data_IF_973997014008
#
_entry.id   IF_973997014008
#
_cell.length_a   1.000
_cell.length_b   1.000
_cell.length_c   1.000
_cell.angle_alpha   90.00
_cell.angle_beta   90.00
_cell.angle_gamma   90.00
#
_symmetry.space_group_name_H-M   'P 1'
#
loop_
_entity.id
_entity.type
_entity.pdbx_description
1 polymer ?
#
# COMPACT_ATOMS: atom_id res chain seq x y z
N UNK A 1 -8.51 19.49 -21.66
CA UNK A 1 -8.91 18.46 -22.30
C UNK A 1 -7.80 18.14 -21.07
N UNK A 2 -8.09 16.54 -20.15
CA UNK A 2 -7.07 16.76 -19.33
C UNK A 2 -6.61 15.20 -20.16
N UNK A 3 -5.10 15.10 -20.73
CA UNK A 3 -4.89 13.99 -21.22
C UNK A 3 -4.59 12.98 -20.05
N UNK A 4 -5.11 11.93 -20.84
CA UNK A 4 -5.15 10.76 -19.58
C UNK A 4 -4.03 9.55 -20.33
N UNK A 5 -2.60 9.20 -19.22
CA UNK A 5 -1.82 9.01 -19.22
C UNK A 5 -1.90 7.06 -18.37
N UNK A 6 -1.72 6.28 -19.75
CA UNK A 6 -1.64 4.71 -19.04
C UNK A 6 -0.61 4.22 -17.92
N UNK A 7 -0.82 3.55 -17.12
CA UNK A 7 0.46 3.07 -16.61
C UNK A 7 0.99 2.11 -17.52
N UNK A 8 0.52 1.38 -18.69
CA UNK A 8 1.43 0.58 -19.20
C UNK A 8 1.62 1.55 -20.35
N UNK A 9 1.62 2.86 -20.58
CA UNK A 9 2.46 3.52 -21.20
C UNK A 9 4.17 3.62 -21.41
N UNK A 10 4.72 3.41 -22.42
CA UNK A 10 5.89 3.20 -23.14
C UNK A 10 6.70 4.27 -22.14
N UNK A 11 6.52 5.80 -22.03
CA UNK A 11 7.25 6.72 -21.52
C UNK A 11 7.20 6.34 -20.13
N UNK A 12 6.11 5.86 -19.48
CA UNK A 12 5.96 5.37 -17.85
C UNK A 12 6.73 4.33 -17.39
N UNK A 13 6.42 2.86 -17.94
CA UNK A 13 7.42 1.58 -18.42
C UNK A 13 9.22 2.16 -18.02
N UNK A 14 9.53 2.93 -19.05
CA UNK A 14 10.71 3.67 -19.00
C UNK A 14 11.47 4.46 -18.03
N UNK A 15 10.41 4.62 -16.95
CA UNK A 15 10.91 5.47 -15.67
C UNK A 15 11.72 4.54 -15.21
N UNK A 16 12.76 4.63 -15.12
CA UNK A 16 13.78 4.15 -13.81
C UNK A 16 13.60 4.15 -12.25
N UNK A 17 13.31 2.76 -11.99
CA UNK A 17 12.85 2.60 -10.69
C UNK A 17 13.99 2.38 -9.77
N UNK A 18 14.33 3.29 -8.72
CA UNK A 18 15.40 2.90 -8.10
C UNK A 18 14.42 2.59 -6.65
N UNK A 19 15.09 1.67 -5.89
CA UNK A 19 14.67 1.13 -4.46
C UNK A 19 14.81 2.92 -3.64
N UNK A 20 14.14 3.22 -2.74
CA UNK A 20 14.20 4.31 -1.56
C UNK A 20 14.39 3.68 -0.34
N UNK A 21 15.43 2.77 -0.19
CA UNK A 21 16.12 2.04 0.94
C UNK A 21 15.50 2.91 2.14
N UNK A 22 13.79 2.77 2.04
CA UNK A 22 12.99 2.98 3.63
C UNK A 22 13.29 1.03 3.81
N UNK A 23 12.83 1.19 5.19
CA UNK A 23 12.53 0.34 5.88
C UNK A 23 11.18 -0.29 5.85
N UNK A 24 11.03 -1.52 5.20
CA UNK A 24 9.84 -2.23 4.91
C UNK A 24 9.65 -2.72 6.69
N UNK A 25 7.90 -2.61 7.21
CA UNK A 25 7.51 -2.48 8.00
C UNK A 25 6.16 -3.95 8.00
N UNK A 26 6.17 -4.28 8.25
CA UNK A 26 4.99 -4.97 8.74
C UNK A 26 3.66 -4.83 9.82
N UNK A 27 2.46 -4.17 8.58
CA UNK A 27 1.59 -3.91 9.02
C UNK A 27 0.75 -4.31 9.68
N UNK A 28 0.89 -6.04 10.03
CA UNK A 28 0.22 -6.95 10.26
C UNK A 28 0.26 -6.65 12.42
N UNK A 29 1.52 -6.12 12.43
CA UNK A 29 1.68 -5.75 13.78
C UNK A 29 1.21 -4.28 14.29
N UNK A 30 0.91 -3.76 12.98
CA UNK A 30 -0.24 -2.23 13.47
C UNK A 30 -1.23 -2.32 13.17
N UNK A 31 -2.19 -2.24 14.15
CA UNK A 31 -3.54 -2.06 13.74
C UNK A 31 -4.13 -0.87 13.33
N UNK A 32 -3.40 -0.24 12.66
CA UNK A 32 -3.63 0.73 11.57
C UNK A 32 -4.57 0.65 10.15
N UNK A 33 -3.77 -0.33 9.80
CA UNK A 33 -4.11 -1.13 8.57
C UNK A 33 -4.52 -2.78 8.41
N UNK A 34 -5.56 -2.97 8.06
CA UNK A 34 -6.39 -4.32 7.72
C UNK A 34 -5.82 -4.89 6.79
N UNK A 35 -5.25 -5.86 6.91
CA UNK A 35 -4.45 -6.81 5.78
C UNK A 35 -5.24 -8.11 5.81
N UNK A 36 -5.32 -8.47 4.07
CA UNK A 36 -6.07 -9.39 4.44
C UNK A 36 -5.59 -10.75 3.92
N UNK A 37 -5.89 -11.87 4.42
CA UNK A 37 -5.31 -13.12 5.17
C UNK A 37 -5.10 -14.00 3.87
N UNK A 38 -6.14 -13.84 2.48
CA UNK A 38 -6.22 -14.24 1.67
C UNK A 38 -4.90 -13.87 0.51
N UNK A 39 -4.33 -12.97 0.72
CA UNK A 39 -3.13 -12.78 -0.18
C UNK A 39 -1.82 -12.86 0.26
N UNK A 40 -1.93 -13.78 1.37
CA UNK A 40 -0.66 -14.58 2.30
C UNK A 40 0.25 -15.01 1.06
N UNK A 41 1.13 -14.36 0.47
CA UNK A 41 2.39 -15.13 -0.06
C UNK A 41 3.02 -16.04 0.50
N UNK A 42 3.59 -17.39 0.52
CA UNK A 42 5.03 -17.95 1.03
C UNK A 42 5.94 -16.91 1.72
N UNK A 43 6.34 -15.97 1.13
CA UNK A 43 7.43 -14.91 2.15
C UNK A 43 7.06 -13.76 3.25
N UNK A 44 5.48 -14.04 3.27
CA UNK A 44 5.09 -12.95 3.67
C UNK A 44 5.35 -11.65 3.49
N UNK A 45 5.86 -11.35 2.15
CA UNK A 45 6.09 -9.89 1.71
C UNK A 45 4.52 -8.97 1.34
N UNK A 46 3.83 -9.72 0.87
CA UNK A 46 2.25 -9.24 1.17
C UNK A 46 1.94 -8.26 2.19
N UNK A 47 2.33 -8.46 3.09
CA UNK A 47 1.94 -7.30 4.66
C UNK A 47 3.33 -6.24 4.32
N UNK A 48 4.33 -6.10 3.97
CA UNK A 48 5.33 -5.66 4.08
C UNK A 48 5.45 -4.20 3.34
N UNK A 49 5.24 -3.13 4.31
CA UNK A 49 5.00 -1.49 3.49
C UNK A 49 6.11 -0.80 3.96
N UNK A 50 6.54 0.03 2.91
CA UNK A 50 7.45 1.18 3.19
C UNK A 50 6.84 2.02 4.18
N UNK A 51 8.26 2.49 5.44
CA UNK A 51 7.53 3.23 6.37
C UNK A 51 7.09 4.91 6.11
N UNK A 52 7.63 5.20 5.12
CA UNK A 52 6.69 6.45 4.13
C UNK A 52 5.54 6.61 3.95
N UNK A 53 5.14 5.49 3.64
CA UNK A 53 3.73 4.81 2.67
C UNK A 53 2.93 4.83 4.44
N UNK A 54 3.53 3.95 4.95
CA UNK A 54 2.57 3.38 6.07
C UNK A 54 2.40 4.65 6.74
N UNK A 55 3.46 6.04 6.77
CA UNK A 55 3.20 7.11 8.09
C UNK A 55 2.08 8.22 6.91
N UNK A 56 1.31 7.81 5.52
CA UNK A 56 0.97 9.05 5.20
C UNK A 56 -0.33 7.85 4.93
N UNK A 57 -0.62 7.05 5.29
CA UNK A 57 -1.57 6.48 5.37
C UNK A 57 -2.39 5.87 6.63
N UNK A 58 -1.12 6.07 8.19
CA UNK A 58 -1.93 6.09 9.34
C UNK A 58 -2.06 7.46 9.84
N UNK A 59 -1.58 8.64 9.12
CA UNK A 59 -2.07 10.16 9.29
C UNK A 59 -4.02 10.05 8.66
N UNK A 60 -4.28 9.23 7.81
CA UNK A 60 -5.87 9.68 6.80
C UNK A 60 -6.22 8.36 8.21
N UNK A 61 -6.07 7.41 7.89
CA UNK A 61 -6.83 6.39 8.71
C UNK A 61 -7.34 6.16 10.63
N UNK A 62 -6.11 7.20 11.27
CA UNK A 62 -6.41 7.35 12.54
C UNK A 62 -7.55 8.35 12.96
N UNK A 63 -7.99 9.06 11.78
CA UNK A 63 -9.22 9.88 12.09
C UNK A 63 -10.43 10.06 11.45
N UNK A 64 -10.56 8.22 10.91
CA UNK A 64 -11.92 7.68 10.98
C UNK A 64 -12.21 6.39 11.44
N UNK A 65 -12.55 6.22 12.40
CA UNK A 65 -13.37 5.01 12.93
C UNK A 65 -14.69 4.76 12.11
N UNK A 66 -15.51 3.94 12.02
CA UNK A 66 -15.40 2.06 12.77
C UNK A 66 -15.16 1.25 10.97
N UNK A 67 -14.61 0.41 10.76
CA UNK A 67 -15.07 -0.68 9.79
C UNK A 67 -16.27 -1.16 9.40
N UNK A 68 -16.72 -0.67 8.27
CA UNK A 68 -18.37 -0.96 7.54
C UNK A 68 -18.27 -2.37 7.34
N UNK A 69 -19.01 -2.91 8.13
CA UNK A 69 -19.44 -4.69 8.06
C UNK A 69 -20.38 -4.56 6.16
N UNK A 70 -19.34 -4.76 5.56
CA UNK A 70 -20.05 -5.73 3.63
C UNK A 70 -20.22 -6.82 3.75
N UNK A 71 -21.26 -7.00 3.55
CA UNK A 71 -21.64 -8.69 3.66
C UNK A 71 -21.46 -9.43 2.51
N UNK A 72 -21.10 -11.05 2.92
CA UNK A 72 -20.35 -11.49 1.84
C UNK A 72 -21.35 -12.11 0.43
#
# INVERSE_FOLDING_TARGET
>A
MTEIVLMSDPRIAAIPVVDCGEKLIDVRLQASIAVDPRKEDRSGAFAHLREGVLARHCCEAVMMSPVPSWPS
#
